data_IF_133042146024
#
_entry.id   IF_133042146024
#
_cell.length_a   1.000
_cell.length_b   1.000
_cell.length_c   1.000
_cell.angle_alpha   90.00
_cell.angle_beta   90.00
_cell.angle_gamma   90.00
#
_symmetry.space_group_name_H-M   'P 1'
#
loop_
_entity.id
_entity.type
_entity.pdbx_description
1 polymer ?
#
# COMPACT_ATOMS: atom_id res chain seq x y z
N UNK A 1 15.79 -10.65 1.15
CA UNK A 1 14.71 -11.24 1.01
C UNK A 1 13.55 -10.92 0.16
N UNK A 2 13.39 -10.88 -1.38
CA UNK A 2 12.55 -10.43 -2.09
C UNK A 2 11.25 -11.02 -2.14
N UNK A 3 10.17 -10.01 -1.90
CA UNK A 3 9.27 -10.80 -1.94
C UNK A 3 8.00 -10.35 -3.16
N UNK A 4 7.63 -10.79 -4.46
CA UNK A 4 7.04 -10.26 -5.39
C UNK A 4 5.61 -11.01 -5.36
N UNK A 5 4.70 -10.09 -5.00
CA UNK A 5 3.56 -10.22 -6.15
C UNK A 5 3.05 -10.58 -7.03
N UNK A 6 2.13 -11.98 -6.91
CA UNK A 6 1.27 -12.35 -8.47
C UNK A 6 0.33 -11.48 -8.98
N UNK A 7 -0.63 -11.00 -8.07
CA UNK A 7 -1.59 -10.50 -8.42
C UNK A 7 -1.64 -8.63 -8.75
N UNK A 8 -2.43 -8.66 -9.66
CA UNK A 8 -2.97 -6.78 -10.30
C UNK A 8 -4.22 -6.33 -10.42
N UNK A 9 -5.19 -6.82 -9.28
CA UNK A 9 -6.05 -6.09 -9.41
C UNK A 9 -6.28 -4.63 -9.07
N UNK A 10 -6.06 -3.86 -10.06
CA UNK A 10 -6.06 -2.37 -10.38
C UNK A 10 -7.78 -1.94 -11.27
N UNK A 11 -8.52 -0.77 -10.47
CA UNK A 11 -9.19 -0.34 -10.70
C UNK A 11 -8.95 1.11 -11.34
N UNK A 12 -8.15 1.51 -10.00
CA UNK A 12 -7.37 2.99 -11.03
C UNK A 12 -5.80 2.97 -11.21
N UNK A 13 -5.48 4.22 -11.87
CA UNK A 13 -3.94 4.60 -11.98
C UNK A 13 -3.74 5.20 -11.23
N UNK A 14 -2.42 4.83 -10.53
CA UNK A 14 -1.85 4.95 -9.31
C UNK A 14 -0.53 6.21 -9.50
N UNK A 15 -1.20 6.74 -9.44
CA UNK A 15 -1.00 8.07 -9.74
C UNK A 15 0.07 8.96 -8.49
N UNK A 16 0.15 8.91 -7.42
CA UNK A 16 0.54 9.11 -6.49
C UNK A 16 1.76 8.45 -6.15
N UNK A 17 1.80 6.90 -6.02
CA UNK A 17 2.85 5.80 -6.15
C UNK A 17 4.02 6.40 -7.25
N UNK A 18 3.81 6.78 -8.70
CA UNK A 18 4.11 6.94 -9.57
C UNK A 18 5.37 8.35 -9.22
N UNK A 19 4.32 8.83 -9.07
CA UNK A 19 4.73 10.29 -8.72
C UNK A 19 6.18 10.45 -7.51
N UNK A 20 5.60 9.60 -6.72
CA UNK A 20 6.69 9.65 -5.30
C UNK A 20 7.95 8.67 -5.82
N UNK A 21 7.87 7.67 -6.24
CA UNK A 21 8.90 7.41 -7.18
C UNK A 21 9.87 7.56 -8.03
N UNK A 22 9.20 8.58 -9.03
CA UNK A 22 9.75 9.61 -9.51
C UNK A 22 10.52 11.01 -8.60
N UNK A 23 9.62 11.44 -7.81
CA UNK A 23 10.10 12.04 -6.83
C UNK A 23 11.68 11.87 -5.95
N UNK A 24 11.66 10.60 -5.48
CA UNK A 24 12.73 9.87 -4.65
C UNK A 24 13.67 10.07 -5.56
N UNK A 25 13.35 9.31 -7.35
CA UNK A 25 14.46 9.24 -8.02
C UNK A 25 15.13 10.49 -8.35
N UNK A 26 14.34 11.90 -8.41
CA UNK A 26 14.51 13.09 -8.37
C UNK A 26 15.94 13.03 -7.40
N UNK A 27 15.85 13.04 -6.08
CA UNK A 27 15.87 13.56 -5.09
C UNK A 27 18.08 12.50 -5.24
N UNK A 28 18.28 11.98 -5.95
CA UNK A 28 19.16 10.80 -6.09
C UNK A 28 20.19 11.87 -7.09
N UNK A 29 19.79 12.88 -7.53
CA UNK A 29 20.75 13.94 -8.16
C UNK A 29 20.89 14.84 -7.14
N UNK A 30 20.51 15.50 -6.39
CA UNK A 30 21.13 15.97 -4.69
C UNK A 30 22.58 15.33 -4.39
N UNK A 31 23.54 16.04 -4.63
CA UNK A 31 25.09 16.13 -4.48
C UNK A 31 25.66 15.50 -2.89
N UNK A 32 24.44 16.77 -2.18
CA UNK A 32 24.87 16.79 -0.17
C UNK A 32 23.85 15.87 0.26
N UNK A 33 23.13 14.66 0.13
CA UNK A 33 22.31 13.24 1.05
C UNK A 33 22.58 14.19 2.55
N UNK A 34 23.65 14.26 3.05
CA UNK A 34 23.92 14.82 4.50
C UNK A 34 23.60 16.03 4.73
N UNK A 35 22.98 16.81 4.24
CA UNK A 35 22.35 17.85 4.42
C UNK A 35 20.92 18.02 5.19
N UNK A 36 20.07 16.99 4.41
CA UNK A 36 18.95 16.45 4.01
C UNK A 36 18.79 15.43 4.81
N UNK A 37 19.44 14.65 5.77
CA UNK A 37 19.84 13.66 6.21
C UNK A 37 18.90 14.01 7.87
N UNK A 38 18.00 13.32 7.98
CA UNK A 38 17.61 13.48 9.68
C UNK A 38 18.65 12.94 10.79
N UNK A 39 19.16 13.75 11.77
CA UNK A 39 20.31 13.66 12.51
C UNK A 39 19.50 13.93 14.16
N UNK A 40 19.04 13.04 15.44
CA UNK A 40 18.58 12.75 16.34
C UNK A 40 19.27 14.30 16.98
N UNK A 41 20.52 14.40 16.99
CA UNK A 41 21.37 15.51 17.85
C UNK A 41 21.07 16.95 16.90
N UNK A 42 21.30 16.91 15.75
CA UNK A 42 21.74 18.15 15.27
C UNK A 42 19.91 19.22 14.98
N UNK A 43 19.18 18.52 14.18
CA UNK A 43 17.82 18.96 14.36
C UNK A 43 16.35 18.26 14.25
N UNK A 44 15.78 18.87 14.57
CA UNK A 44 14.10 18.19 14.84
C UNK A 44 13.02 18.82 13.88
N UNK A 45 13.61 19.72 12.59
CA UNK A 45 13.04 20.32 11.61
C UNK A 45 12.97 19.70 10.51
N UNK A 46 12.92 20.29 9.01
CA UNK A 46 12.58 20.42 8.08
C UNK A 46 13.28 18.64 7.93
N UNK A 47 14.10 18.29 8.37
CA UNK A 47 14.90 17.47 8.15
C UNK A 47 14.22 16.33 8.80
N UNK A 48 12.97 15.60 9.80
CA UNK A 48 12.07 15.06 10.01
C UNK A 48 11.50 14.70 8.81
N UNK A 49 10.74 15.43 8.46
CA UNK A 49 9.79 15.51 7.13
C UNK A 49 10.24 15.11 5.92
N UNK A 50 11.43 15.13 5.50
CA UNK A 50 11.57 15.28 4.26
C UNK A 50 12.85 13.98 3.96
N UNK A 51 13.82 13.80 5.29
CA UNK A 51 14.52 13.07 5.06
C UNK A 51 14.43 11.33 4.33
N UNK A 52 13.12 10.91 4.83
CA UNK A 52 12.48 9.91 4.12
C UNK A 52 12.17 9.80 2.61
N UNK A 53 12.63 10.98 1.98
CA UNK A 53 12.21 10.98 0.50
C UNK A 53 13.91 10.83 -0.05
N UNK A 54 15.09 11.17 0.51
CA UNK A 54 16.07 10.65 0.15
C UNK A 54 16.63 9.12 0.44
N UNK A 55 17.53 8.29 -0.74
CA UNK A 55 18.04 7.46 -0.55
C UNK A 55 19.44 7.42 -0.22
N UNK A 56 19.96 6.40 0.26
CA UNK A 56 21.97 6.49 0.43
C UNK A 56 22.45 6.32 -1.16
N UNK A 57 21.47 5.18 -1.70
CA UNK A 57 22.30 4.47 -2.71
C UNK A 57 21.19 4.85 -3.75
N UNK A 58 21.48 4.26 -4.90
CA UNK A 58 20.85 3.91 -6.30
C UNK A 58 20.02 2.30 -6.05
N UNK A 59 20.79 1.47 -5.43
CA UNK A 59 20.29 0.24 -4.82
C UNK A 59 19.39 0.11 -3.84
N UNK A 60 19.76 1.31 -2.66
CA UNK A 60 18.75 1.12 -2.08
C UNK A 60 17.40 1.70 -2.45
N UNK A 61 17.05 2.78 -3.64
CA UNK A 61 16.27 3.32 -4.33
C UNK A 61 15.61 2.17 -5.03
N UNK A 62 16.19 1.47 -5.94
CA UNK A 62 15.76 0.08 -6.36
C UNK A 62 15.06 -0.35 -6.09
N UNK A 63 15.37 -0.63 -4.72
CA UNK A 63 14.61 -1.64 -3.90
C UNK A 63 13.33 -1.44 -3.32
N UNK A 64 13.53 0.06 -2.55
CA UNK A 64 12.49 0.77 -2.45
C UNK A 64 11.10 0.68 -3.46
N UNK A 65 11.67 1.09 -4.79
CA UNK A 65 10.74 1.82 -5.95
C UNK A 65 10.12 0.57 -6.24
N UNK A 66 10.68 -0.97 -6.26
CA UNK A 66 10.00 -2.15 -6.55
C UNK A 66 8.98 -2.22 -5.70
N UNK A 67 9.35 -1.88 -4.41
CA UNK A 67 8.37 -2.53 -3.71
C UNK A 67 7.35 -1.53 -3.40
N UNK A 68 7.94 0.00 -3.41
CA UNK A 68 6.49 0.68 -3.76
C UNK A 68 5.54 0.12 -5.38
N UNK A 69 6.20 -0.16 -6.22
CA UNK A 69 5.53 -0.52 -7.22
C UNK A 69 4.53 -1.36 -7.59
N UNK A 70 4.83 -2.36 -6.62
CA UNK A 70 4.38 -3.77 -6.39
C UNK A 70 3.45 -3.78 -5.46
N UNK A 71 3.41 -2.75 -4.35
CA UNK A 71 2.26 -3.09 -2.91
C UNK A 71 2.03 -1.46 -2.83
N UNK A 72 2.28 -0.58 -3.12
CA UNK A 72 1.76 0.40 -2.75
C UNK A 72 0.89 0.90 -3.93
N UNK A 73 1.06 0.53 -4.80
CA UNK A 73 -0.21 0.65 -6.24
C UNK A 73 -1.85 0.25 -5.47
N UNK A 74 -1.66 -1.13 -5.29
CA UNK A 74 -2.81 -1.83 -4.40
C UNK A 74 -3.00 -1.17 -3.20
N UNK A 75 -2.79 -0.51 -2.52
CA UNK A 75 -3.11 0.09 -1.17
C UNK A 75 -3.40 1.71 -1.63
N UNK A 76 -2.86 2.25 -2.58
CA UNK A 76 -3.21 3.56 -3.40
C UNK A 76 -4.47 3.73 -4.04
N UNK A 77 -4.81 2.33 -4.83
CA UNK A 77 -6.18 2.16 -4.95
C UNK A 77 -7.68 1.80 -4.15
N UNK A 78 -6.60 1.19 -2.98
CA UNK A 78 -7.40 1.07 -1.95
C UNK A 78 -8.15 2.20 -0.88
N UNK A 79 -7.04 2.69 -0.43
CA UNK A 79 -7.28 3.87 0.46
C UNK A 79 -7.97 5.45 -0.31
N UNK A 80 -7.72 5.43 -1.94
CA UNK A 80 -7.67 6.55 -2.54
C UNK A 80 -6.65 7.70 -2.66
N UNK A 81 -5.92 8.50 -3.91
CA UNK A 81 -4.69 9.01 -3.98
C UNK A 81 -4.41 10.41 -2.58
N UNK A 82 -5.36 10.71 -2.08
CA UNK A 82 -4.79 11.85 -1.16
C UNK A 82 -4.69 10.96 -0.24
N UNK A 83 -5.93 10.14 0.56
CA UNK A 83 -5.25 9.45 1.67
C UNK A 83 -4.08 9.05 1.69
N UNK A 84 -3.89 8.46 0.66
CA UNK A 84 -2.22 7.90 0.09
C UNK A 84 -1.03 8.25 0.58
N UNK A 85 -0.94 9.65 -0.30
CA UNK A 85 -0.20 10.87 -0.11
C UNK A 85 -0.20 11.05 1.73
N UNK A 86 -1.16 11.57 2.39
CA UNK A 86 -0.86 11.51 4.24
C UNK A 86 0.12 10.08 4.61
N UNK A 87 -0.66 8.80 4.17
CA UNK A 87 -0.41 7.78 5.02
C UNK A 87 1.41 7.93 4.87
N UNK A 88 1.72 8.16 3.42
CA UNK A 88 3.47 7.89 3.04
C UNK A 88 3.77 9.22 4.18
N UNK A 89 3.61 10.41 4.12
CA UNK A 89 4.58 11.26 5.07
C UNK A 89 4.22 10.55 6.30
N UNK A 90 3.11 10.30 6.77
CA UNK A 90 3.00 9.69 8.11
C UNK A 90 3.72 9.08 8.39
N UNK A 91 3.84 7.67 7.80
CA UNK A 91 4.71 6.56 7.93
C UNK A 91 6.43 7.10 7.72
N UNK A 92 6.84 8.01 6.45
CA UNK A 92 7.93 8.29 7.01
C UNK A 92 8.43 9.48 8.08
N UNK A 93 7.47 10.15 8.95
CA UNK A 93 7.72 10.60 9.77
C UNK A 93 8.06 9.83 11.19
N UNK A 94 6.94 8.85 11.44
CA UNK A 94 6.69 7.82 12.31
C UNK A 94 8.18 6.96 12.38
N UNK A 95 8.37 6.79 11.03
CA UNK A 95 10.08 5.57 11.63
C UNK A 95 10.90 6.89 11.39
N UNK A 96 11.49 8.38 11.39
CA UNK A 96 12.30 9.21 12.20
C UNK A 96 12.29 9.00 13.40
N UNK A 97 10.60 9.46 13.75
CA UNK A 97 10.56 9.40 15.41
C UNK A 97 10.90 8.22 16.04
N UNK A 98 10.51 6.88 15.35
CA UNK A 98 11.13 6.18 16.55
C UNK A 98 12.40 5.98 16.25
N UNK A 99 13.04 6.06 15.00
CA UNK A 99 14.89 6.29 15.36
C UNK A 99 15.30 7.32 16.05
N UNK A 100 14.31 8.40 16.68
CA UNK A 100 14.81 9.72 17.53
C UNK A 100 14.60 8.77 18.72
N UNK A 101 13.25 8.22 19.29
CA UNK A 101 13.08 7.61 20.47
C UNK A 101 14.72 6.67 20.95
N UNK A 102 14.70 6.03 20.07
CA UNK A 102 15.88 4.76 20.36
C UNK A 102 17.09 5.39 20.67
N UNK A 103 17.29 6.63 19.75
CA UNK A 103 18.54 6.87 19.22
C UNK A 103 18.93 8.42 19.48
N UNK A 104 18.01 9.05 20.62
CA UNK A 104 18.26 10.40 21.17
C UNK A 104 19.33 10.99 21.05
N UNK A 105 20.49 10.26 21.28
CA UNK A 105 21.76 11.05 21.63
C UNK A 105 22.56 11.02 20.44
N UNK A 106 22.35 10.41 19.46
CA UNK A 106 23.01 9.97 17.78
C UNK A 106 23.51 10.84 17.50
N UNK A 107 24.54 11.00 16.83
CA UNK A 107 25.14 11.73 15.53
C UNK A 107 24.66 11.04 14.15
N UNK A 108 24.49 9.44 13.69
CA UNK A 108 24.41 9.33 12.83
C UNK A 108 23.26 10.00 12.13
N UNK A 109 23.14 10.02 11.01
CA UNK A 109 22.61 10.59 9.90
C UNK A 109 21.68 9.42 9.97
N UNK A 110 20.02 9.83 9.25
CA UNK A 110 19.13 8.94 8.35
C UNK A 110 18.36 9.19 7.60
N UNK A 111 18.78 8.40 6.86
CA UNK A 111 17.56 8.64 5.35
C UNK A 111 17.29 7.43 5.17
N UNK A 112 15.90 7.73 4.25
CA UNK A 112 15.61 6.11 3.44
C UNK A 112 14.25 6.14 3.68
N UNK A 113 13.46 5.42 2.03
CA UNK A 113 11.75 5.21 1.99
C UNK A 113 11.61 3.78 2.79
N UNK A 114 12.35 3.20 3.05
CA UNK A 114 12.59 2.37 3.26
C UNK A 114 11.61 1.93 4.73
N UNK A 115 11.54 2.86 5.60
CA UNK A 115 10.49 2.91 6.68
C UNK A 115 8.68 2.98 6.28
N UNK A 116 8.99 4.01 5.12
CA UNK A 116 7.81 4.38 4.39
C UNK A 116 7.06 3.14 3.60
N UNK A 117 7.81 2.23 3.36
CA UNK A 117 7.49 0.86 3.10
C UNK A 117 7.42 -0.13 3.57
N UNK A 118 7.66 0.00 4.56
CA UNK A 118 7.07 -1.04 5.87
C UNK A 118 5.86 -0.58 6.37
N UNK A 119 5.52 0.18 6.35
CA UNK A 119 4.12 0.99 6.69
C UNK A 119 3.54 0.67 5.78
N UNK A 120 3.07 0.91 4.75
CA UNK A 120 2.82 0.16 3.24
C UNK A 120 2.91 -1.06 3.06
N UNK A 121 3.57 -1.98 3.74
CA UNK A 121 3.07 -3.30 3.47
C UNK A 121 2.70 -3.76 4.72
N UNK A 122 2.79 -3.04 5.67
CA UNK A 122 1.86 -3.47 7.18
C UNK A 122 0.35 -3.15 6.48
N UNK A 123 -0.18 -2.15 5.67
CA UNK A 123 -0.99 -1.70 5.49
C UNK A 123 -1.83 -2.88 4.30
N UNK A 124 -0.65 -3.49 3.41
CA UNK A 124 -1.16 -4.38 2.41
C UNK A 124 -0.99 -5.82 2.84
N UNK A 125 -0.89 -6.24 4.04
CA UNK A 125 -0.54 -7.44 4.32
C UNK A 125 -2.18 -7.62 5.32
N UNK A 126 -2.84 -6.47 5.60
CA UNK A 126 -4.42 -6.76 6.29
C UNK A 126 -5.22 -6.69 4.93
N UNK A 127 -4.81 -5.91 3.80
CA UNK A 127 -5.74 -5.49 2.67
C UNK A 127 -5.99 -7.09 1.79
N UNK A 128 -4.98 -7.16 1.93
CA UNK A 128 -4.96 -8.56 1.14
C UNK A 128 -4.10 -9.64 1.76
N UNK A 129 -5.02 -10.66 2.38
CA UNK A 129 -4.36 -11.45 2.92
C UNK A 129 -4.29 -13.20 2.49
N UNK A 130 -4.88 -13.37 1.40
CA UNK A 130 -5.17 -14.44 0.68
C UNK A 130 -4.34 -13.91 -0.78
N UNK A 131 -3.88 -12.83 -1.04
CA UNK A 131 -2.82 -12.72 -2.73
C UNK A 131 -1.73 -13.73 -2.33
N UNK A 132 -1.42 -14.27 -3.81
CA UNK A 132 0.09 -15.37 -3.80
C UNK A 132 0.80 -14.48 -4.13
N UNK A 133 2.50 -14.50 -3.32
CA UNK A 133 3.25 -14.21 -3.67
C UNK A 133 4.55 -15.01 -3.92
N UNK A 134 5.80 -14.57 -4.68
CA UNK A 134 6.87 -15.40 -5.11
C UNK A 134 8.35 -14.70 -3.89
N UNK A 135 8.70 -15.61 -3.22
CA UNK A 135 9.95 -15.37 -2.50
C UNK A 135 11.00 -15.88 -3.05
N UNK A 136 11.70 -14.63 -2.88
CA UNK A 136 13.02 -15.06 -3.80
C UNK A 136 14.09 -14.98 -2.63
N UNK A 137 14.95 -15.85 -2.12
CA UNK A 137 15.92 -15.65 -1.73
C UNK A 137 17.25 -16.01 -2.54
N UNK A 138 18.62 -15.40 -1.92
CA UNK A 138 19.42 -15.56 -3.03
C UNK A 138 19.89 -17.10 -3.93
N UNK A 139 19.30 -18.35 -3.74
CA UNK A 139 19.59 -19.08 -4.38
C UNK A 139 18.24 -19.97 -4.44
N UNK A 140 16.97 -19.68 -3.33
CA UNK A 140 16.16 -20.11 -3.59
C UNK A 140 14.58 -19.34 -3.69
N UNK A 141 13.70 -19.98 -4.63
CA UNK A 141 12.91 -18.94 -5.24
C UNK A 141 11.61 -19.79 -4.64
N UNK A 142 10.74 -19.73 -3.82
CA UNK A 142 9.31 -20.06 -3.44
C UNK A 142 8.17 -19.43 -4.06
N UNK A 143 7.36 -19.76 -4.98
CA UNK A 143 6.76 -19.39 -5.45
C UNK A 143 5.27 -19.89 -4.93
N UNK A 144 4.45 -19.28 -5.48
CA UNK A 144 2.57 -19.32 -4.87
C UNK A 144 2.50 -19.18 -3.04
N UNK A 145 3.50 -18.30 -2.50
CA UNK A 145 3.16 -18.66 -1.19
C UNK A 145 2.19 -17.30 -0.43
N UNK A 146 1.58 -17.71 0.57
CA UNK A 146 0.22 -16.79 0.73
C UNK A 146 1.14 -15.74 1.39
N UNK A 147 0.37 -14.19 0.71
CA UNK A 147 1.12 -13.18 1.46
C UNK A 147 1.30 -12.94 2.51
N UNK A 148 0.47 -13.16 3.34
CA UNK A 148 0.80 -13.21 5.03
C UNK A 148 1.73 -13.87 5.61
N UNK A 149 2.20 -15.39 5.10
CA UNK A 149 3.36 -15.74 5.26
C UNK A 149 4.09 -15.32 5.19
N UNK A 150 4.67 -14.49 3.85
CA UNK A 150 5.87 -14.34 3.14
C UNK A 150 5.84 -12.77 3.95
N UNK A 151 5.22 -11.98 4.09
CA UNK A 151 5.53 -10.77 4.97
C UNK A 151 5.59 -11.08 6.45
N UNK A 152 5.47 -11.87 7.16
CA UNK A 152 5.06 -12.65 8.72
C UNK A 152 6.67 -12.86 8.17
N UNK A 153 7.20 -13.80 7.68
CA UNK A 153 8.89 -14.02 7.47
C UNK A 153 9.63 -12.98 7.45
N UNK A 154 8.88 -11.62 6.85
CA UNK A 154 9.63 -10.66 6.44
C UNK A 154 10.02 -9.52 7.67
N UNK A 155 9.16 -9.46 8.23
CA UNK A 155 8.97 -8.53 9.36
C UNK A 155 9.06 -9.26 10.88
N UNK A 156 9.54 -10.87 10.75
CA UNK A 156 10.37 -11.85 11.49
C UNK A 156 11.57 -11.14 11.45
N UNK A 157 11.94 -11.17 10.16
CA UNK A 157 13.45 -11.30 10.07
C UNK A 157 13.75 -9.62 10.01
N UNK A 158 13.22 -8.95 10.14
CA UNK A 158 13.17 -7.24 10.63
C UNK A 158 13.84 -7.13 11.86
N UNK A 159 13.01 -7.67 13.17
CA UNK A 159 12.75 -7.86 14.18
C UNK A 159 14.08 -8.67 14.50
N UNK A 160 14.53 -10.06 14.20
CA UNK A 160 15.67 -10.49 14.53
C UNK A 160 17.29 -9.64 14.13
N UNK A 161 16.78 -8.80 13.18
CA UNK A 161 17.70 -8.15 12.90
C UNK A 161 18.12 -6.77 13.73
N UNK A 162 16.73 -6.55 14.61
CA UNK A 162 17.15 -5.09 15.45
C UNK A 162 17.12 -5.46 16.45
N UNK A 163 16.74 -7.22 17.22
CA UNK A 163 17.73 -7.53 18.36
C UNK A 163 18.91 -7.87 17.91
N UNK A 164 19.95 -8.40 16.60
CA UNK A 164 20.72 -7.91 16.71
C UNK A 164 21.75 -6.78 17.12
N UNK A 165 21.18 -5.68 16.04
CA UNK A 165 21.83 -4.32 16.31
C UNK A 165 21.41 -4.22 18.00
N UNK A 166 20.43 -4.60 18.91
CA UNK A 166 20.66 -3.91 20.37
C UNK A 166 21.64 -4.72 20.64
N UNK A 167 22.47 -5.78 20.37
CA UNK A 167 24.05 -6.20 21.06
C UNK A 167 25.19 -5.91 20.50
N UNK A 168 24.91 -5.21 19.44
CA UNK A 168 25.99 -4.99 18.60
C UNK A 168 26.81 -3.37 18.38
N UNK A 169 26.09 -2.73 19.01
CA UNK A 169 25.67 -1.29 19.45
C UNK A 169 25.79 -0.51 18.17
N UNK A 170 25.66 -1.13 16.54
CA UNK A 170 25.35 -0.73 15.61
C UNK A 170 23.96 0.18 15.66
N UNK A 171 23.58 1.42 14.88
CA UNK A 171 22.83 2.17 14.75
C UNK A 171 22.23 2.21 13.65
N UNK A 172 21.02 1.76 13.25
CA UNK A 172 19.81 1.50 11.91
C UNK A 172 18.45 1.61 12.18
N UNK A 173 17.96 0.99 10.94
CA UNK A 173 16.44 1.90 11.09
C UNK A 173 15.54 0.74 11.12
N UNK A 174 15.86 -0.58 11.81
CA UNK A 174 15.10 -1.63 11.68
C UNK A 174 14.06 -1.95 12.39
N UNK A 175 14.36 -0.92 14.07
CA UNK A 175 13.34 -0.68 14.48
C UNK A 175 12.12 0.37 14.36
N UNK A 176 12.52 1.34 13.68
CA UNK A 176 11.83 2.16 12.90
C UNK A 176 10.67 0.94 11.73
N UNK A 177 11.64 0.25 11.09
CA UNK A 177 10.42 -0.45 9.88
C UNK A 177 9.95 -1.61 10.72
N UNK A 178 10.02 -1.77 11.73
CA UNK A 178 8.65 -2.87 12.71
C UNK A 178 7.97 -1.99 13.61
N UNK A 179 7.82 -0.65 13.94
CA UNK A 179 7.37 0.17 13.99
C UNK A 179 6.15 0.48 12.83
N UNK A 180 6.62 0.79 12.06
CA UNK A 180 5.95 1.40 11.08
C UNK A 180 5.19 0.36 10.15
N UNK A 181 5.42 -0.96 9.94
CA UNK A 181 4.98 -1.70 9.61
C UNK A 181 3.36 -2.31 10.74
N UNK A 182 3.84 -2.51 11.97
CA UNK A 182 2.74 -2.60 12.78
C UNK A 182 1.84 -1.24 12.69
N UNK A 183 1.89 -0.51 13.34
CA UNK A 183 1.55 0.81 12.54
C UNK A 183 0.42 1.18 11.27
N UNK A 184 1.12 0.59 9.96
CA UNK A 184 0.27 0.32 9.35
C UNK A 184 -1.07 -1.04 9.28
N UNK A 185 -0.08 -2.22 9.67
CA UNK A 185 -1.29 -2.88 9.91
C UNK A 185 -2.95 -2.44 11.03
N UNK A 186 -2.38 -1.63 12.19
CA UNK A 186 -3.28 -1.21 12.91
C UNK A 186 -4.38 -0.40 12.03
N UNK A 187 -3.58 0.98 11.20
CA UNK A 187 -4.32 1.75 10.39
C UNK A 187 -4.96 0.95 9.07
N UNK A 188 -4.77 0.76 8.74
CA UNK A 188 -5.57 -0.93 8.01
C UNK A 188 -7.14 -1.29 8.39
N UNK A 189 -6.60 -1.90 9.75
CA UNK A 189 -7.81 -2.95 10.76
C UNK A 189 -8.75 -1.99 10.98
N UNK A 190 -8.06 -0.62 11.10
CA UNK A 190 -9.54 0.26 11.91
C UNK A 190 -9.94 0.99 10.41
N UNK A 191 -9.29 1.05 9.53
CA UNK A 191 -10.45 1.19 8.10
C UNK A 191 -11.09 0.43 7.58
N UNK A 192 -10.37 -0.89 7.87
CA UNK A 192 -11.57 -2.00 7.60
C UNK A 192 -12.93 -2.15 8.53
N UNK A 193 -12.56 -1.73 9.83
CA UNK A 193 -13.89 -1.97 10.57
C UNK A 193 -14.57 -0.57 10.22
N UNK A 194 -14.05 0.81 10.02
CA UNK A 194 -14.93 1.49 10.29
C UNK A 194 -15.43 1.81 8.49
N UNK A 195 -15.88 0.39 7.83
CA UNK A 195 -16.63 0.41 6.31
C UNK A 195 -15.84 1.58 5.38
N UNK A 196 -14.96 2.17 5.74
CA UNK A 196 -14.34 2.98 4.93
C UNK A 196 -14.05 2.31 2.90
N UNK A 197 -13.87 0.91 2.93
CA UNK A 197 -13.42 0.34 2.11
C UNK A 197 -14.84 -0.06 1.29
N UNK A 198 -16.01 -0.27 1.88
CA UNK A 198 -17.31 -0.36 1.38
C UNK A 198 -17.88 0.50 0.67
N UNK A 199 -17.82 1.44 1.32
CA UNK A 199 -18.19 2.92 0.84
C UNK A 199 -17.54 3.18 -0.48
N UNK A 200 -16.39 2.77 -0.51
CA UNK A 200 -15.18 3.16 -1.89
C UNK A 200 -15.97 2.11 -3.04
N UNK A 201 -16.18 0.55 -2.40
CA UNK A 201 -16.43 -0.33 -3.40
C UNK A 201 -17.59 0.28 -3.62
N UNK A 202 -18.93 0.24 -3.15
CA UNK A 202 -20.12 0.62 -3.16
C UNK A 202 -20.41 1.69 -4.19
N UNK A 203 -19.59 3.00 -3.99
CA UNK A 203 -19.16 4.46 -4.91
C UNK A 203 -18.43 3.67 -6.54
N UNK A 204 -17.71 2.92 -6.39
CA UNK A 204 -17.14 2.42 -7.61
C UNK A 204 -17.72 1.66 -8.30
N UNK A 205 -18.24 0.39 -7.64
CA UNK A 205 -19.53 -0.39 -8.60
C UNK A 205 -20.53 0.68 -8.98
N UNK A 206 -21.03 1.49 -8.57
CA UNK A 206 -21.80 2.23 -9.03
C UNK A 206 -21.43 3.36 -9.97
N UNK A 207 -20.19 3.97 -10.51
CA UNK A 207 -19.23 4.73 -11.17
C UNK A 207 -19.05 3.40 -12.79
N UNK A 208 -19.24 2.21 -12.14
CA UNK A 208 -18.41 1.33 -13.05
C UNK A 208 -19.75 0.61 -13.86
N UNK A 209 -21.08 0.59 -13.22
CA UNK A 209 -22.51 0.10 -13.66
C UNK A 209 -22.90 1.31 -15.37
N UNK A 210 -22.15 2.11 -15.10
CA UNK A 210 -22.64 3.07 -16.25
C UNK A 210 -22.45 2.52 -17.43
N UNK A 211 -22.53 1.83 -17.78
CA UNK A 211 -22.32 1.04 -19.01
C UNK A 211 -22.52 -0.65 -18.96
N UNK A 212 -23.07 -1.11 -17.76
CA UNK A 212 -23.60 -2.20 -18.35
C UNK A 212 -25.19 -2.34 -18.78
N UNK A 213 -25.51 -3.30 -19.34
CA UNK A 213 -26.72 -3.44 -20.15
C UNK A 213 -27.07 -5.33 -19.52
N UNK A 214 -28.22 -4.72 -18.99
CA UNK A 214 -29.13 -6.27 -18.74
C UNK A 214 -30.28 -6.62 -19.83
N UNK A 215 -30.12 -7.81 -20.25
CA UNK A 215 -31.08 -8.79 -20.98
C UNK A 215 -32.20 -8.63 -20.60
N UNK A 216 -33.78 -8.23 -21.30
CA UNK A 216 -34.64 -8.63 -20.70
C UNK A 216 -34.85 -10.32 -20.69
N UNK A 217 -35.44 -11.09 -19.59
CA UNK A 217 -35.55 -12.37 -19.82
C UNK A 217 -36.65 -12.88 -20.50
N UNK A 218 -37.46 -12.34 -20.95
CA UNK A 218 -38.46 -12.62 -21.95
C UNK A 218 -38.30 -12.36 -23.28
N UNK A 219 -37.93 -11.25 -23.74
CA UNK A 219 -37.11 -11.23 -25.51
C UNK A 219 -35.84 -11.21 -25.53
N UNK A 220 -34.74 -11.30 -24.55
CA UNK A 220 -33.10 -10.55 -24.47
C UNK A 220 -32.97 -9.38 -25.44
N UNK A 221 -34.43 -8.80 -24.79
CA UNK A 221 -33.63 -6.93 -25.22
C UNK A 221 -32.52 -6.35 -24.43
N UNK A 222 -31.50 -5.54 -24.80
CA UNK A 222 -30.77 -5.37 -23.90
C UNK A 222 -31.42 -4.18 -23.45
N UNK A 223 -31.08 -3.63 -22.17
CA UNK A 223 -31.87 -3.02 -21.21
C UNK A 223 -30.33 -1.94 -20.80
N UNK A 224 -30.69 -0.62 -20.69
CA UNK A 224 -29.19 -0.10 -19.86
C UNK A 224 -29.16 0.01 -18.74
N UNK A 225 -28.26 -0.66 -17.46
CA UNK A 225 -28.77 -0.53 -16.21
C UNK A 225 -27.92 0.39 -15.72
N UNK A 226 -28.40 1.14 -14.69
CA UNK A 226 -27.31 2.48 -14.20
C UNK A 226 -27.79 2.07 -12.46
N UNK A 227 -28.44 1.04 -12.31
CA UNK A 227 -28.62 0.81 -10.59
C UNK A 227 -29.06 -0.60 -10.73
N UNK A 228 -29.46 -1.63 -9.69
CA UNK A 228 -29.93 -2.46 -9.26
C UNK A 228 -31.53 -2.38 -9.16
N UNK A 229 -32.42 -2.70 -9.57
CA UNK A 229 -34.01 -2.61 -8.79
C UNK A 229 -34.67 -3.41 -10.00
N UNK A 230 -36.13 -2.76 -10.16
CA UNK A 230 -37.06 -3.13 -11.26
C UNK A 230 -36.64 -2.35 -12.00
N UNK A 231 -36.69 -3.13 -13.79
CA UNK A 231 -36.72 -2.87 -14.75
C UNK A 231 -38.17 -3.14 -15.40
N UNK A 232 -37.91 -2.08 -16.48
CA UNK A 232 -39.32 -2.55 -17.06
C UNK A 232 -39.16 -2.14 -18.77
N UNK A 233 -39.13 -3.40 -19.67
CA UNK A 233 -38.51 -3.64 -20.93
C UNK A 233 -39.81 -2.84 -22.02
N UNK A 234 -39.78 -1.66 -22.87
CA UNK A 234 -40.64 -1.15 -23.37
C UNK A 234 -41.10 -1.80 -24.68
N UNK A 235 -40.07 -3.17 -25.49
CA UNK A 235 -40.44 -3.72 -26.27
C UNK A 235 -41.59 -4.86 -25.90
N UNK A 236 -40.97 -5.61 -24.88
CA UNK A 236 -42.56 -6.75 -24.71
C UNK A 236 -43.45 -6.58 -23.38
N UNK A 237 -42.86 -5.11 -22.76
CA UNK A 237 -44.05 -4.71 -22.00
C UNK A 237 -43.83 -5.49 -20.04
N UNK A 238 -42.73 -6.31 -20.28
CA UNK A 238 -42.58 -7.00 -19.23
C UNK A 238 -41.98 -6.14 -17.95
N UNK A 239 -42.22 -6.87 -16.76
CA UNK A 239 -41.43 -5.94 -15.97
C UNK A 239 -40.31 -7.02 -15.18
N UNK A 240 -39.24 -6.81 -14.56
CA UNK A 240 -38.20 -7.65 -13.95
C UNK A 240 -37.72 -7.66 -13.02
N UNK A 241 -37.05 -7.89 -12.10
CA UNK A 241 -36.16 -7.21 -10.96
C UNK A 241 -34.83 -7.29 -11.57
N UNK A 242 -34.18 -7.15 -11.07
CA UNK A 242 -32.30 -7.55 -11.07
C UNK A 242 -31.59 -7.26 -9.69
N UNK A 243 -31.32 -8.44 -9.18
CA UNK A 243 -30.50 -8.31 -7.92
C UNK A 243 -29.01 -8.04 -8.29
N UNK A 244 -28.51 -7.83 -6.58
CA UNK A 244 -27.00 -7.44 -6.47
C UNK A 244 -26.25 -9.10 -7.01
N UNK A 245 -27.00 -9.82 -6.93
CA UNK A 245 -26.62 -11.24 -7.47
C UNK A 245 -26.46 -11.86 -8.77
N UNK A 246 -26.54 -10.89 -9.49
CA UNK A 246 -27.48 -10.96 -10.91
C UNK A 246 -28.28 -12.54 -11.28
N UNK A 247 -29.09 -12.50 -10.24
CA UNK A 247 -30.32 -13.02 -11.07
C UNK A 247 -31.60 -11.97 -11.32
N UNK A 248 -32.24 -12.67 -12.13
CA UNK A 248 -33.46 -11.80 -12.64
C UNK A 248 -34.78 -12.65 -11.94
N UNK A 249 -35.86 -12.19 -11.55
CA UNK A 249 -36.84 -12.62 -11.33
C UNK A 249 -37.57 -11.55 -11.91
N UNK A 250 -38.79 -12.30 -12.60
CA UNK A 250 -40.06 -12.21 -12.81
C UNK A 250 -40.66 -12.18 -11.75
N UNK A 251 -42.25 -10.75 -11.59
CA UNK A 251 -42.57 -10.90 -10.38
C UNK A 251 -44.01 -11.90 -10.71
#
# INVERSE_FOLDING_TARGET
MFVFEKANQKSRFPIVTICLILLTLCTLSFDSIGDYAFTPKKEFGLSLLASFLFNTSFVEWTTNAIYLYMFADNVEDVVGHLHFFFLFFFFGILANLTYYIFHMNSITPVVGTSGVVSGILGMYYVFFPNVKSTMVFEKLVVREVPIFISLSIWICVQTYLYLVELHSNVKTTYAGQVVTFLSGMVIATVLVRHQFLDKLEHKLRLTTFQNKTVLCPSCNHPIPAKKYGRFHCTVCQTNFFFDRNGKKFLP
#
